data_IF_912752472297
#
_entry.id   IF_912752472297
#
_cell.length_a   1.000
_cell.length_b   1.000
_cell.length_c   1.000
_cell.angle_alpha   90.00
_cell.angle_beta   90.00
_cell.angle_gamma   90.00
#
_symmetry.space_group_name_H-M   'P 1'
#
loop_
_entity.id
_entity.type
_entity.pdbx_description
1 polymer ?
#
# COMPACT_ATOMS: atom_id res chain seq x y z
N UNK A 1 -14.41 -12.59 31.06
CA UNK A 1 -13.67 -13.67 30.92
C UNK A 1 -14.27 -15.03 30.53
N UNK A 2 -13.98 -15.58 29.47
CA UNK A 2 -14.80 -16.54 28.44
C UNK A 2 -14.42 -18.03 29.53
N UNK A 3 -15.42 -18.90 29.80
CA UNK A 3 -15.27 -20.25 30.17
C UNK A 3 -14.18 -21.11 29.82
N UNK A 4 -13.47 -21.96 30.01
CA UNK A 4 -12.73 -23.07 29.38
C UNK A 4 -13.60 -23.68 28.62
N UNK A 5 -14.98 -24.29 28.87
CA UNK A 5 -15.34 -25.12 27.73
C UNK A 5 -16.02 -24.19 26.29
N UNK A 6 -16.38 -22.89 26.83
CA UNK A 6 -17.08 -22.20 25.81
C UNK A 6 -15.34 -21.54 24.73
N UNK A 7 -14.16 -21.59 25.57
CA UNK A 7 -12.63 -21.12 24.52
C UNK A 7 -12.54 -22.75 23.62
N UNK A 8 -12.87 -23.59 24.15
CA UNK A 8 -12.57 -25.26 23.70
C UNK A 8 -13.41 -25.59 22.42
N UNK A 9 -15.47 -25.15 22.47
CA UNK A 9 -16.27 -24.70 21.67
C UNK A 9 -15.46 -24.10 20.10
N UNK A 10 -15.21 -23.07 20.90
CA UNK A 10 -14.89 -21.97 19.65
C UNK A 10 -13.28 -22.32 18.65
N UNK A 11 -12.51 -22.91 19.13
CA UNK A 11 -11.23 -23.79 18.56
C UNK A 11 -11.41 -24.70 17.45
N UNK A 12 -12.44 -25.70 18.66
CA UNK A 12 -13.15 -26.52 17.50
C UNK A 12 -14.00 -26.35 16.32
N UNK A 13 -15.14 -25.09 16.31
CA UNK A 13 -15.60 -24.85 15.21
C UNK A 13 -14.35 -24.11 14.04
N UNK A 14 -13.65 -23.65 15.03
CA UNK A 14 -12.07 -22.76 13.79
C UNK A 14 -11.41 -24.00 13.24
N UNK A 15 -11.27 -24.91 13.76
CA UNK A 15 -10.86 -26.30 13.25
C UNK A 15 -11.22 -26.98 12.17
N UNK A 16 -13.11 -27.25 12.35
CA UNK A 16 -13.96 -27.36 11.36
C UNK A 16 -13.78 -26.92 10.25
N UNK A 17 -13.87 -25.44 10.35
CA UNK A 17 -14.01 -24.46 9.55
C UNK A 17 -12.36 -24.70 8.79
N UNK A 18 -11.25 -25.16 9.39
CA UNK A 18 -10.12 -24.99 8.70
C UNK A 18 -9.38 -24.04 8.85
N UNK A 19 -10.22 -22.82 9.96
CA UNK A 19 -9.46 -21.67 9.97
C UNK A 19 -8.14 -22.02 11.07
N UNK A 20 -7.85 -22.98 11.74
CA UNK A 20 -6.86 -23.13 12.80
C UNK A 20 -6.35 -24.56 12.52
N UNK A 21 -5.33 -24.49 12.68
CA UNK A 21 -4.38 -25.71 12.45
C UNK A 21 -3.51 -26.06 13.85
N UNK A 22 -3.27 -27.58 13.54
CA UNK A 22 -2.53 -27.82 14.95
C UNK A 22 -0.89 -27.24 14.48
N UNK A 23 -0.01 -26.32 15.22
CA UNK A 23 0.67 -26.08 15.02
C UNK A 23 1.96 -26.62 15.96
N UNK A 24 1.65 -28.15 16.29
CA UNK A 24 3.05 -28.78 17.32
C UNK A 24 2.57 -28.66 18.27
N UNK A 25 3.84 -29.00 18.99
CA UNK A 25 3.33 -29.25 20.55
C UNK A 25 5.22 -28.19 21.33
N UNK A 26 4.64 -27.40 22.28
CA UNK A 26 5.73 -26.49 22.87
C UNK A 26 6.55 -27.54 23.25
N UNK A 27 7.64 -26.88 24.25
CA UNK A 27 8.73 -27.54 25.38
C UNK A 27 7.83 -27.56 26.28
N UNK A 28 8.02 -29.24 27.04
CA UNK A 28 7.32 -29.36 28.68
C UNK A 28 8.20 -29.01 29.35
N UNK A 29 8.01 -28.04 30.66
CA UNK A 29 8.42 -27.89 31.80
C UNK A 29 8.11 -29.08 32.80
N UNK A 30 7.46 -29.96 32.32
CA UNK A 30 7.07 -30.86 33.18
C UNK A 30 5.55 -30.94 32.70
N UNK A 31 5.07 -32.42 32.77
CA UNK A 31 3.98 -32.75 32.33
C UNK A 31 3.63 -32.68 30.85
N UNK A 32 2.02 -33.04 30.23
CA UNK A 32 2.04 -33.02 28.96
C UNK A 32 2.27 -31.72 28.68
N UNK A 33 2.84 -31.69 27.11
CA UNK A 33 3.24 -31.06 26.00
C UNK A 33 1.80 -30.37 25.39
N UNK A 34 2.15 -28.45 26.21
CA UNK A 34 0.94 -27.68 25.52
C UNK A 34 0.76 -28.06 23.96
N UNK A 35 -0.34 -28.23 23.43
CA UNK A 35 -0.58 -28.28 21.76
C UNK A 35 -1.03 -26.80 21.16
N UNK A 36 0.29 -26.69 20.23
CA UNK A 36 0.11 -25.12 19.40
C UNK A 36 -1.01 -25.28 19.05
N UNK A 37 -1.62 -24.12 18.78
CA UNK A 37 -2.53 -23.52 17.66
C UNK A 37 -2.17 -22.61 16.34
N UNK A 38 -2.16 -22.83 15.32
CA UNK A 38 -1.71 -22.08 14.27
C UNK A 38 -2.45 -21.55 13.51
N UNK A 39 -3.04 -20.18 12.96
CA UNK A 39 -3.72 -19.85 11.62
C UNK A 39 -3.11 -20.82 10.50
N UNK A 40 -3.77 -21.29 10.14
CA UNK A 40 -4.16 -21.95 8.65
C UNK A 40 -3.95 -20.81 7.44
N UNK A 41 -2.50 -20.63 6.98
CA UNK A 41 -2.46 -20.03 5.81
C UNK A 41 -3.46 -19.70 4.55
N UNK A 42 -3.90 -21.25 4.71
CA UNK A 42 -4.91 -21.52 3.18
C UNK A 42 -6.24 -21.27 3.72
N UNK A 43 -6.78 -20.99 4.51
CA UNK A 43 -8.13 -20.69 5.24
C UNK A 43 -8.71 -19.55 4.55
N UNK A 44 -7.95 -18.76 3.96
CA UNK A 44 -7.96 -16.98 3.75
C UNK A 44 -7.38 -16.32 2.51
N UNK A 45 -7.44 -15.78 1.40
CA UNK A 45 -6.24 -14.93 1.08
C UNK A 45 -7.01 -13.67 0.52
N UNK A 46 -6.00 -12.85 0.17
CA UNK A 46 -6.57 -11.42 -0.11
C UNK A 46 -5.37 -10.73 -1.33
N UNK A 47 -5.93 -9.67 -1.69
CA UNK A 47 -5.34 -9.01 -2.59
C UNK A 47 -4.77 -7.82 -2.60
N UNK A 48 -3.38 -7.24 -2.66
CA UNK A 48 -3.41 -5.84 -2.42
C UNK A 48 -3.16 -5.30 -3.47
N UNK A 49 -3.08 -3.89 -4.04
CA UNK A 49 -2.72 -3.20 -4.74
C UNK A 49 -1.88 -2.06 -4.80
N UNK A 50 -0.96 -1.73 -4.75
CA UNK A 50 -0.25 -0.38 -4.44
C UNK A 50 0.10 0.11 -5.73
N UNK A 51 -0.24 1.71 -5.89
CA UNK A 51 0.09 2.81 -7.03
C UNK A 51 1.42 3.37 -6.24
N UNK A 52 2.34 3.32 -6.79
CA UNK A 52 3.57 4.17 -6.48
C UNK A 52 4.09 4.35 -7.94
N UNK A 53 4.17 5.33 -8.34
CA UNK A 53 4.64 5.61 -9.77
C UNK A 53 5.99 5.63 -9.09
N UNK A 54 6.72 4.82 -10.66
CA UNK A 54 6.13 4.42 -11.67
C UNK A 54 5.41 3.12 -11.77
N UNK A 55 4.85 2.48 -10.80
CA UNK A 55 4.69 1.44 -10.33
C UNK A 55 3.36 0.76 -9.79
N UNK A 56 2.66 0.00 -10.45
CA UNK A 56 1.31 -1.12 -9.63
C UNK A 56 2.33 -2.55 -9.06
N UNK A 57 2.01 -2.62 -8.08
CA UNK A 57 2.20 -3.71 -7.36
C UNK A 57 1.17 -4.67 -7.07
N UNK A 58 1.31 -5.88 -7.70
CA UNK A 58 -0.17 -6.41 -7.09
C UNK A 58 0.30 -7.68 -6.55
N UNK A 59 -0.27 -8.23 -5.40
CA UNK A 59 0.10 -9.01 -4.20
C UNK A 59 -0.88 -9.94 -3.83
N UNK A 60 -0.94 -11.11 -3.82
CA UNK A 60 -1.44 -12.66 -3.24
C UNK A 60 -1.38 -12.93 -2.28
N UNK A 61 -1.78 -12.53 -0.43
CA UNK A 61 -1.50 -12.58 0.44
C UNK A 61 -2.02 -13.71 0.82
N UNK A 62 -1.67 -14.83 1.92
CA UNK A 62 -2.50 -15.94 2.83
C UNK A 62 -2.91 -15.54 4.06
N UNK A 63 -4.07 -16.22 4.94
CA UNK A 63 -4.07 -16.02 6.10
C UNK A 63 -2.56 -15.10 7.13
N UNK A 64 -2.32 -16.10 6.65
CA UNK A 64 -0.37 -15.96 7.44
C UNK A 64 -0.27 -14.33 7.25
N UNK A 65 -0.09 -13.62 6.24
CA UNK A 65 0.29 -12.49 5.60
C UNK A 65 1.17 -13.23 4.72
N UNK A 66 1.76 -14.05 4.35
CA UNK A 66 2.68 -14.82 3.78
C UNK A 66 2.47 -14.51 2.03
N UNK A 67 3.48 -13.28 1.37
CA UNK A 67 2.97 -13.10 -0.12
C UNK A 67 3.19 -14.68 -1.11
N UNK A 68 2.24 -14.92 -1.52
CA UNK A 68 1.83 -16.35 -2.59
C UNK A 68 2.16 -15.83 -3.86
N UNK A 69 1.68 -14.77 -4.33
CA UNK A 69 2.01 -14.44 -5.74
C UNK A 69 2.14 -12.86 -6.38
N UNK A 70 2.55 -12.49 -7.06
CA UNK A 70 3.13 -11.00 -7.45
C UNK A 70 3.23 -10.92 -8.56
N UNK A 71 2.27 -9.27 -8.81
CA UNK A 71 2.70 -8.83 -10.54
C UNK A 71 3.35 -7.81 -10.22
N UNK A 72 4.17 -7.13 -11.17
CA UNK A 72 4.31 -5.46 -11.27
C UNK A 72 4.53 -4.95 -12.48
N UNK A 73 3.61 -4.18 -12.70
CA UNK A 73 3.68 -3.16 -13.99
C UNK A 73 4.60 -1.88 -14.12
N UNK A 74 5.46 -1.52 -14.70
CA UNK A 74 6.01 -0.19 -15.19
C UNK A 74 5.14 0.79 -16.12
N UNK A 75 5.27 1.80 -15.35
CA UNK A 75 4.48 2.90 -16.95
C UNK A 75 5.50 4.46 -16.63
N UNK A 76 4.82 4.84 -17.75
CA UNK A 76 5.69 5.92 -18.01
C UNK A 76 4.96 7.73 -17.44
N UNK A 77 5.57 8.26 -17.02
CA UNK A 77 4.66 9.97 -16.88
C UNK A 77 3.91 10.32 -18.33
N UNK A 78 2.66 10.57 -18.03
CA UNK A 78 1.62 10.73 -18.89
C UNK A 78 1.38 9.70 -19.55
N UNK A 79 1.49 8.42 -19.31
CA UNK A 79 0.48 7.33 -19.47
C UNK A 79 -0.46 7.50 -19.66
N UNK A 80 -1.70 7.16 -20.71
CA UNK A 80 -2.84 7.41 -20.79
C UNK A 80 -3.87 6.64 -19.40
N UNK A 81 -4.92 7.03 -18.65
CA UNK A 81 -5.55 6.47 -17.76
C UNK A 81 -6.06 4.75 -17.69
N UNK A 82 -6.42 4.76 -19.22
CA UNK A 82 -6.97 3.50 -19.51
C UNK A 82 -6.25 2.85 -20.05
N UNK A 83 -4.97 2.60 -20.63
CA UNK A 83 -3.94 2.20 -20.68
C UNK A 83 -3.14 1.56 -19.33
N UNK A 84 -3.15 2.25 -18.51
CA UNK A 84 -2.87 1.68 -16.58
C UNK A 84 -3.95 1.18 -16.39
N UNK A 85 -5.01 1.48 -16.35
CA UNK A 85 -6.34 0.81 -16.38
C UNK A 85 -6.28 -1.07 -16.37
N UNK A 86 -6.42 -0.70 -18.15
CA UNK A 86 -6.35 -2.03 -18.61
C UNK A 86 -5.31 -3.07 -18.59
N UNK A 87 -3.73 -2.36 -18.39
CA UNK A 87 -2.51 -3.50 -17.72
C UNK A 87 -3.07 -3.66 -16.30
N UNK A 88 -3.56 -2.77 -15.72
CA UNK A 88 -3.94 -2.90 -14.37
C UNK A 88 -4.95 -4.74 -14.06
N UNK A 89 -6.16 -4.30 -14.63
CA UNK A 89 -7.18 -5.56 -14.81
C UNK A 89 -6.38 -6.51 -15.24
N UNK A 90 -5.81 -6.46 -16.50
CA UNK A 90 -5.35 -7.65 -17.41
C UNK A 90 -4.47 -8.79 -16.27
N UNK A 91 -2.98 -7.50 -15.70
CA UNK A 91 -1.90 -8.92 -14.56
C UNK A 91 -3.08 -8.78 -13.30
N UNK A 92 -3.89 -8.71 -13.03
CA UNK A 92 -5.11 -9.14 -12.10
C UNK A 92 -5.82 -10.05 -12.33
N UNK A 93 -6.49 -10.37 -13.79
CA UNK A 93 -6.66 -11.93 -14.02
C UNK A 93 -5.68 -12.76 -14.19
N UNK A 94 -4.99 -12.15 -14.96
CA UNK A 94 -4.14 -13.18 -15.28
C UNK A 94 -3.06 -13.97 -14.02
N UNK A 95 -3.06 -13.36 -12.64
CA UNK A 95 -3.10 -13.48 -11.40
C UNK A 95 -3.99 -14.01 -10.48
N UNK A 96 -4.93 -14.28 -11.10
CA UNK A 96 -6.40 -15.11 -10.43
C UNK A 96 -6.83 -16.15 -11.27
N UNK A 97 -6.36 -16.47 -12.34
CA UNK A 97 -6.26 -17.76 -13.09
C UNK A 97 -4.67 -18.62 -12.65
N UNK A 98 -3.54 -17.88 -12.34
CA UNK A 98 -2.51 -18.40 -11.89
C UNK A 98 -2.97 -19.45 -10.47
N UNK A 99 -3.62 -18.35 -9.47
CA UNK A 99 -4.27 -18.96 -8.66
C UNK A 99 -5.58 -19.70 -8.62
N UNK A 100 -6.07 -19.78 -9.39
CA UNK A 100 -7.66 -20.48 -9.89
C UNK A 100 -7.72 -20.94 -8.65
N UNK A 101 -7.15 -22.27 -8.45
CA UNK A 101 -7.74 -23.23 -6.79
C UNK A 101 -7.74 -22.13 -5.55
N UNK A 102 -7.09 -21.13 -5.80
CA UNK A 102 -7.80 -20.60 -4.39
C UNK A 102 -8.51 -19.61 -4.30
N UNK A 103 -9.12 -19.19 -5.88
CA UNK A 103 -9.71 -18.06 -5.68
C UNK A 103 -11.29 -18.08 -5.23
N UNK A 104 -11.70 -19.12 -4.48
CA UNK A 104 -13.20 -19.35 -3.79
C UNK A 104 -12.84 -18.61 -2.33
N UNK A 105 -11.57 -18.61 -1.73
CA UNK A 105 -10.84 -18.04 -0.70
C UNK A 105 -10.36 -16.95 -0.44
N UNK A 106 -10.71 -16.15 -1.39
CA UNK A 106 -10.01 -14.68 -1.71
C UNK A 106 -11.44 -13.86 -1.16
N UNK A 107 -10.95 -12.81 0.07
CA UNK A 107 -12.17 -12.59 0.76
C UNK A 107 -12.29 -10.87 0.29
N UNK A 108 -11.35 -10.17 -0.70
CA UNK A 108 -11.42 -9.04 -1.42
C UNK A 108 -9.86 -8.64 -2.01
N UNK A 109 -10.33 -7.49 -1.89
CA UNK A 109 -8.91 -6.54 -2.92
C UNK A 109 -8.69 -5.30 -2.18
N UNK A 110 -7.82 -4.90 -1.68
CA UNK A 110 -7.07 -3.53 -0.77
C UNK A 110 -6.10 -3.03 -1.96
N UNK A 111 -6.96 -1.64 -1.93
CA UNK A 111 -5.91 -0.91 -2.94
C UNK A 111 -5.65 0.63 -2.56
N UNK A 112 -4.24 0.60 -2.49
CA UNK A 112 -3.69 1.94 -2.05
C UNK A 112 -2.92 2.51 -2.71
N UNK A 113 -4.29 3.67 -3.10
CA UNK A 113 -4.10 4.87 -4.54
C UNK A 113 -2.98 5.94 -4.15
N UNK A 114 -1.78 6.64 -4.69
CA UNK A 114 -1.62 8.04 -4.69
C UNK A 114 -2.31 9.03 -4.89
N UNK A 115 -1.89 10.25 -4.64
CA UNK A 115 -3.35 11.18 -5.43
C UNK A 115 -4.34 11.56 -4.64
N UNK A 116 -5.47 12.34 -5.06
CA UNK A 116 -6.81 12.25 -4.17
C UNK A 116 -7.75 11.21 -4.21
N UNK A 117 -8.12 10.95 -3.43
CA UNK A 117 -8.81 10.25 -3.29
C UNK A 117 -10.16 10.37 -2.52
N UNK A 118 -12.04 9.97 -2.69
CA UNK A 118 -13.09 9.66 -1.69
C UNK A 118 -13.20 8.40 -1.47
N UNK A 119 -12.48 8.43 -0.22
CA UNK A 119 -12.66 7.01 -0.13
C UNK A 119 -14.53 6.29 0.52
N UNK A 120 -14.98 7.27 0.57
CA UNK A 120 -16.45 6.85 1.11
C UNK A 120 -17.18 6.24 0.00
N UNK A 121 -17.14 6.89 -1.32
CA UNK A 121 -17.10 6.24 -3.08
C UNK A 121 -16.32 5.63 -3.56
N UNK A 122 -14.81 4.93 -2.89
CA UNK A 122 -14.00 3.87 -3.64
C UNK A 122 -13.53 4.67 -4.66
N UNK A 123 -13.28 6.52 -5.11
CA UNK A 123 -13.07 6.65 -6.09
C UNK A 123 -11.50 7.48 -5.85
N UNK A 124 -10.82 7.23 -7.05
CA UNK A 124 -9.69 7.69 -7.22
C UNK A 124 -9.64 9.27 -7.82
N UNK A 125 -9.76 10.35 -7.54
CA UNK A 125 -10.54 11.62 -7.82
C UNK A 125 -9.30 12.43 -9.19
N UNK A 126 -8.26 12.50 -8.99
CA UNK A 126 -6.91 13.01 -9.42
C UNK A 126 -5.81 11.95 -9.04
N UNK A 127 -4.57 11.78 -10.17
CA UNK A 127 -3.23 11.15 -9.95
C UNK A 127 -2.47 11.72 -11.64
N UNK A 128 -1.72 13.33 -10.63
CA UNK A 128 -0.93 14.23 -11.85
C UNK A 128 -0.22 13.60 -12.96
N UNK A 129 -0.08 12.42 -12.62
CA UNK A 129 1.26 11.46 -13.38
C UNK A 129 0.67 10.64 -14.35
N UNK A 130 -0.54 10.22 -14.28
CA UNK A 130 -1.45 9.43 -15.31
C UNK A 130 -2.64 10.58 -15.77
N UNK A 131 -2.00 10.59 -17.31
CA UNK A 131 -2.61 11.64 -17.92
C UNK A 131 -4.37 11.19 -18.14
N UNK A 132 -4.91 11.60 -17.61
CA UNK A 132 -6.39 11.88 -18.16
C UNK A 132 -7.32 10.99 -16.65
N UNK A 133 -6.33 10.83 -15.53
CA UNK A 133 -6.67 10.45 -14.79
C UNK A 133 -7.42 10.95 -13.74
N UNK A 134 -8.63 11.35 -13.72
CA UNK A 134 -9.75 11.83 -13.41
C UNK A 134 -11.10 11.40 -12.84
N UNK A 135 -11.91 11.27 -11.76
CA UNK A 135 -12.73 10.60 -10.95
C UNK A 135 -13.02 9.24 -11.13
N UNK A 136 -12.26 8.21 -11.44
CA UNK A 136 -11.66 7.08 -11.47
C UNK A 136 -12.55 6.37 -11.20
N UNK A 137 -13.89 5.29 -11.02
CA UNK A 137 -14.60 4.71 -9.91
C UNK A 137 -13.86 3.26 -9.46
N UNK A 138 -12.60 3.72 -9.03
CA UNK A 138 -11.88 2.26 -9.06
C UNK A 138 -12.35 0.73 -8.37
N UNK A 139 -13.33 1.39 -7.31
CA UNK A 139 -14.17 0.20 -6.60
C UNK A 139 -14.87 -0.33 -7.11
N UNK A 140 -15.32 0.49 -7.52
CA UNK A 140 -16.64 -0.28 -8.62
C UNK A 140 -16.61 -0.92 -10.20
N UNK A 141 -15.58 -0.21 -10.61
CA UNK A 141 -15.05 -1.44 -11.66
C UNK A 141 -14.14 -2.46 -11.53
N UNK A 142 -13.47 -2.47 -9.92
CA UNK A 142 -12.92 -3.74 -9.74
C UNK A 142 -13.83 -4.88 -9.04
N UNK A 143 -14.87 -4.03 -8.74
CA UNK A 143 -15.99 -5.40 -7.81
C UNK A 143 -16.54 -5.65 -9.07
N UNK A 144 -17.56 -5.06 -9.83
CA UNK A 144 -18.04 -5.58 -11.43
C UNK A 144 -16.92 -6.27 -11.96
N UNK A 145 -15.85 -6.41 -12.03
CA UNK A 145 -15.20 -7.32 -12.94
C UNK A 145 -15.10 -8.59 -12.21
N UNK A 146 -14.39 -8.28 -10.94
CA UNK A 146 -13.83 -9.51 -10.25
C UNK A 146 -14.35 -10.08 -9.25
N UNK A 147 -15.72 -9.49 -9.05
CA UNK A 147 -17.42 -9.86 -7.99
C UNK A 147 -16.30 -10.28 -6.46
N UNK A 148 -15.57 -9.32 -6.01
CA UNK A 148 -14.86 -9.66 -4.58
C UNK A 148 -15.17 -7.78 -4.35
N UNK A 149 -15.46 -8.34 -2.85
CA UNK A 149 -14.94 -6.99 -2.10
C UNK A 149 -13.61 -5.92 -2.37
N UNK A 150 -14.43 -4.68 -2.48
CA UNK A 150 -12.75 -4.18 -3.27
C UNK A 150 -13.09 -2.60 -1.93
N UNK A 151 -11.69 -2.46 -1.24
CA UNK A 151 -11.73 -1.21 -0.45
C UNK A 151 -10.40 -0.16 -1.43
N UNK A 152 -10.74 0.81 -1.60
CA UNK A 152 -9.71 1.53 -1.73
C UNK A 152 -9.03 2.75 -0.62
N UNK A 153 -8.38 2.97 -0.58
CA UNK A 153 -7.67 3.99 0.51
C UNK A 153 -6.58 5.05 0.06
N UNK A 154 -6.16 5.80 0.61
CA UNK A 154 -4.40 6.11 0.15
C UNK A 154 -3.18 5.53 0.76
N UNK A 155 -2.42 5.67 -0.50
CA UNK A 155 -1.58 4.56 -0.23
C UNK A 155 -0.60 4.74 1.34
N UNK A 156 -0.09 5.90 1.51
CA UNK A 156 0.42 6.58 2.96
C UNK A 156 -0.53 6.01 4.13
N UNK A 157 -1.79 6.08 3.97
CA UNK A 157 -2.83 5.84 5.38
C UNK A 157 -2.57 4.13 5.54
N UNK A 158 -2.29 3.53 4.53
CA UNK A 158 -2.05 2.03 4.48
C UNK A 158 -0.87 1.23 5.65
N UNK A 159 0.01 2.50 4.41
CA UNK A 159 1.25 2.05 5.07
C UNK A 159 1.31 2.60 6.64
N UNK A 160 0.86 3.59 7.02
CA UNK A 160 0.54 3.95 8.77
C UNK A 160 0.28 2.99 9.21
N UNK A 161 -1.27 2.23 8.93
CA UNK A 161 -2.05 1.12 9.25
C UNK A 161 -1.16 0.01 9.99
N UNK A 162 0.04 -0.49 8.59
CA UNK A 162 0.67 -1.20 8.55
C UNK A 162 1.71 -0.94 9.90
N UNK A 163 2.57 -0.03 10.00
CA UNK A 163 3.25 0.06 10.51
C UNK A 163 2.96 0.07 12.54
N UNK A 164 1.67 0.42 12.62
CA UNK A 164 0.62 0.20 13.87
C UNK A 164 0.95 -1.13 14.19
N UNK A 165 0.31 -2.19 13.43
CA UNK A 165 0.47 -3.48 13.61
C UNK A 165 1.48 -4.18 13.66
N UNK A 166 2.56 -3.55 12.88
CA UNK A 166 3.89 -4.00 13.33
C UNK A 166 4.71 -3.90 14.27
N UNK A 167 4.52 -2.55 14.81
CA UNK A 167 5.52 -2.02 15.47
C UNK A 167 4.61 -1.44 17.26
N UNK A 168 3.86 -1.14 16.92
CA UNK A 168 2.87 -0.49 18.41
C UNK A 168 1.65 -1.78 18.50
N UNK A 169 2.11 -2.54 19.18
CA UNK A 169 1.21 -3.68 19.77
C UNK A 169 0.21 -3.39 20.84
N UNK A 170 0.72 -2.41 21.55
CA UNK A 170 0.18 -1.71 22.91
C UNK A 170 -1.37 -0.11 22.62
N UNK A 171 -2.15 -0.80 22.98
CA UNK A 171 -3.29 0.59 22.53
C UNK A 171 -2.45 1.69 23.12
N UNK A 172 -2.86 3.16 22.29
CA UNK A 172 -2.90 4.46 22.72
C UNK A 172 -1.37 4.81 22.17
N UNK A 173 -0.68 4.66 21.07
CA UNK A 173 0.44 4.94 20.13
C UNK A 173 -0.37 5.77 19.33
N UNK A 174 -0.18 7.28 19.78
CA UNK A 174 -0.92 8.70 18.62
C UNK A 174 0.81 8.51 18.15
N UNK A 175 0.30 8.47 17.02
CA UNK A 175 1.82 9.08 15.86
C UNK A 175 1.92 9.66 14.24
N UNK A 176 2.77 10.28 13.54
CA UNK A 176 2.46 10.41 12.93
C UNK A 176 3.43 9.51 11.55
N UNK A 177 2.58 9.13 10.72
CA UNK A 177 3.71 8.33 9.74
C UNK A 177 3.81 9.34 8.36
N UNK A 178 4.98 9.11 7.85
CA UNK A 178 5.66 10.13 6.72
C UNK A 178 6.43 9.30 5.49
N UNK A 179 5.44 9.44 4.75
CA UNK A 179 6.21 8.51 3.58
C UNK A 179 6.36 9.48 2.34
N UNK A 180 8.05 9.32 2.16
CA UNK A 180 9.11 9.85 1.16
C UNK A 180 9.33 8.91 -0.03
N UNK A 181 8.30 9.17 -1.09
CA UNK A 181 8.04 8.14 -1.60
C UNK A 181 7.76 8.50 -3.27
N UNK A 182 6.95 8.27 -4.12
CA UNK A 182 7.07 8.96 -5.45
C UNK A 182 6.97 10.81 -4.90
N UNK A 183 6.14 10.62 -4.14
CA UNK A 183 5.69 12.17 -3.67
C UNK A 183 6.16 12.26 -1.67
N UNK A 184 5.07 13.22 -1.27
CA UNK A 184 5.53 13.41 0.43
C UNK A 184 4.44 13.35 0.77
N UNK A 185 4.06 12.86 1.37
CA UNK A 185 2.65 12.03 2.34
C UNK A 185 2.55 11.84 3.87
N UNK A 186 1.81 12.34 4.37
CA UNK A 186 1.87 11.75 5.85
C UNK A 186 0.43 11.18 6.29
N UNK A 187 0.16 10.43 7.66
CA UNK A 187 -0.98 10.22 8.09
C UNK A 187 -0.62 10.40 9.51
N UNK A 188 -1.57 10.36 9.80
CA UNK A 188 -2.03 10.74 11.76
C UNK A 188 -2.55 10.31 12.19
N UNK A 189 -2.01 9.06 13.44
CA UNK A 189 -2.82 7.99 14.09
C UNK A 189 -3.05 9.07 15.24
N UNK A 190 -4.38 9.16 15.86
CA UNK A 190 -4.55 9.51 17.20
C UNK A 190 -6.05 8.72 18.01
N UNK A 191 -5.24 8.46 19.18
CA UNK A 191 -6.51 7.49 19.53
C UNK A 191 -6.88 5.98 19.04
N UNK A 192 -5.84 5.29 18.29
CA UNK A 192 -5.77 4.26 18.02
C UNK A 192 -6.87 4.07 16.83
N UNK A 193 -7.37 5.52 15.90
CA UNK A 193 -7.89 5.71 14.77
C UNK A 193 -6.98 6.70 14.04
N UNK A 194 -6.88 5.99 12.16
CA UNK A 194 -6.56 7.20 11.06
C UNK A 194 -7.26 8.36 11.36
N UNK A 195 -6.91 9.71 11.11
CA UNK A 195 -7.56 10.80 11.01
C UNK A 195 -7.30 10.98 9.63
N UNK A 196 -8.73 10.97 9.01
CA UNK A 196 -8.95 10.93 7.61
C UNK A 196 -9.08 12.26 7.17
N UNK A 197 -9.61 13.29 8.01
CA UNK A 197 -9.90 14.60 7.95
C UNK A 197 -11.24 15.00 7.21
N UNK A 198 -11.88 15.63 7.19
CA UNK A 198 -13.20 15.82 6.85
C UNK A 198 -13.60 15.23 5.08
N UNK A 199 -12.62 15.71 4.46
CA UNK A 199 -12.92 14.97 2.89
C UNK A 199 -12.06 14.02 2.50
N UNK A 200 -11.45 13.47 3.50
CA UNK A 200 -10.26 12.02 3.19
C UNK A 200 -9.28 12.60 3.04
N UNK A 201 -8.95 14.01 3.48
CA UNK A 201 -7.54 14.63 2.49
C UNK A 201 -6.32 14.52 3.90
N UNK A 202 -6.64 14.28 5.10
CA UNK A 202 -5.74 14.59 5.84
C UNK A 202 -4.20 14.19 5.59
N UNK A 203 -3.02 15.01 5.86
CA UNK A 203 -1.80 14.09 5.67
C UNK A 203 -1.37 14.98 4.50
N UNK A 204 -1.73 15.62 3.14
CA UNK A 204 -1.08 15.94 2.01
C UNK A 204 0.02 17.14 2.45
N UNK A 205 0.95 17.00 3.35
CA UNK A 205 2.05 17.61 3.72
C UNK A 205 3.13 17.85 2.37
N UNK A 206 3.13 16.93 1.44
CA UNK A 206 3.75 17.30 0.43
C UNK A 206 3.04 18.70 -0.53
N UNK A 207 2.49 19.01 -0.28
CA UNK A 207 1.50 20.27 -1.11
C UNK A 207 1.53 21.36 0.08
N UNK A 208 2.05 21.24 0.57
CA UNK A 208 2.02 22.35 1.88
C UNK A 208 3.58 23.44 0.87
N UNK A 209 2.98 24.70 1.15
CA UNK A 209 3.75 25.97 -0.02
C UNK A 209 5.04 26.38 1.09
N UNK A 210 5.77 25.96 0.79
CA UNK A 210 7.30 27.01 1.58
C UNK A 210 7.54 28.11 1.06
N UNK A 211 7.52 28.40 -0.44
CA UNK A 211 7.70 29.85 -0.95
C UNK A 211 6.74 29.59 -2.06
N UNK A 212 6.11 31.29 -2.34
CA UNK A 212 5.18 31.04 -3.14
C UNK A 212 5.54 31.42 -4.69
N UNK A 213 6.65 32.20 -4.53
CA UNK A 213 7.44 32.08 -5.58
C UNK A 213 8.55 30.76 -6.40
N UNK A 214 8.61 29.63 -5.49
CA UNK A 214 9.30 28.54 -5.49
C UNK A 214 8.84 27.78 -6.95
N UNK A 215 9.49 26.86 -7.15
CA UNK A 215 9.82 25.89 -8.45
C UNK A 215 8.13 25.26 -8.32
N UNK A 216 7.47 25.06 -9.80
CA UNK A 216 6.07 24.43 -10.33
C UNK A 216 6.04 23.24 -9.58
N UNK A 217 5.05 22.88 -8.83
CA UNK A 217 4.64 21.61 -8.03
C UNK A 217 3.62 21.13 -9.41
N UNK A 218 4.12 19.50 -9.72
CA UNK A 218 2.38 18.73 -10.00
C UNK A 218 1.44 18.98 -10.20
N UNK A 219 1.00 19.72 -8.73
CA UNK A 219 -0.66 19.91 -8.26
C UNK A 219 -0.88 21.03 -8.88
N UNK A 220 -0.03 21.80 -9.92
CA UNK A 220 -0.71 23.54 -10.40
C UNK A 220 -0.22 24.55 -9.22
N UNK A 221 -0.09 23.95 -8.03
CA UNK A 221 0.55 25.28 -7.54
C UNK A 221 2.17 25.56 -7.68
N UNK A 222 2.78 26.52 -6.57
CA UNK A 222 3.99 26.99 -6.70
C UNK A 222 4.53 26.45 -5.13
N UNK A 223 5.89 25.91 -5.21
CA UNK A 223 6.80 26.19 -3.56
C UNK A 223 6.40 25.23 -2.88
N UNK A 224 5.83 24.39 -3.37
CA UNK A 224 5.35 22.90 -2.16
C UNK A 224 6.44 21.65 -2.07
N UNK A 225 6.34 21.78 -0.69
CA UNK A 225 7.40 20.64 -0.09
C UNK A 225 7.99 19.56 -1.55
N UNK A 226 6.83 18.78 -1.93
CA UNK A 226 7.22 17.74 -3.08
C UNK A 226 7.55 18.89 -4.54
N UNK A 227 7.79 19.78 -4.97
CA UNK A 227 7.94 20.49 -5.38
C UNK A 227 9.87 20.27 -5.30
N UNK A 228 10.10 21.03 -4.21
CA UNK A 228 12.05 20.37 -3.43
C UNK A 228 12.70 19.40 -3.09
N UNK A 229 11.54 18.57 -2.69
CA UNK A 229 12.38 17.35 -2.02
C UNK A 229 11.34 16.12 -2.31
N UNK A 230 10.73 15.98 -3.27
CA UNK A 230 9.47 14.85 -3.41
C UNK A 230 10.71 14.40 -5.10
N UNK A 231 10.77 12.86 -5.14
CA UNK A 231 11.11 11.97 -6.64
C UNK A 231 11.65 12.87 -7.52
N UNK A 232 10.49 13.23 -8.10
CA UNK A 232 10.56 14.21 -9.27
C UNK A 232 11.29 15.49 -9.40
N UNK A 233 11.72 16.38 -8.38
CA UNK A 233 12.22 17.08 -7.76
C UNK A 233 13.77 16.95 -8.01
N UNK A 234 13.96 15.61 -6.95
CA UNK A 234 15.21 15.39 -6.82
C UNK A 234 15.70 14.63 -8.28
N UNK A 235 14.82 13.97 -9.17
CA UNK A 235 15.13 13.35 -10.23
C UNK A 235 15.70 14.20 -10.99
N UNK A 236 15.19 15.91 -11.30
CA UNK A 236 15.14 16.47 -11.84
C UNK A 236 16.67 17.49 -11.47
N UNK A 237 16.89 17.56 -10.48
CA UNK A 237 18.06 18.42 -9.83
C UNK A 237 19.39 17.50 -9.97
N UNK A 238 19.25 16.06 -9.74
CA UNK A 238 20.24 14.68 -10.08
C UNK A 238 20.03 15.35 -12.02
N UNK A 239 19.36 14.94 -12.85
CA UNK A 239 20.08 15.23 -14.28
C UNK A 239 20.99 16.96 -14.36
N UNK A 240 20.33 17.82 -13.49
CA UNK A 240 20.53 19.03 -14.17
C UNK A 240 22.37 18.94 -13.35
N UNK A 241 22.57 18.64 -12.02
CA UNK A 241 24.02 18.36 -11.71
C UNK A 241 25.01 17.09 -12.34
N UNK A 242 24.72 15.86 -12.92
CA UNK A 242 25.15 15.48 -13.59
C UNK A 242 25.60 15.19 -15.41
N UNK A 243 24.61 16.78 -15.66
CA UNK A 243 24.46 17.19 -17.07
C UNK A 243 24.41 15.76 -17.68
N UNK A 244 23.30 15.07 -17.34
CA UNK A 244 23.28 13.45 -18.06
C UNK A 244 21.58 13.65 -18.70
N UNK A 245 21.83 13.07 -20.29
CA UNK A 245 20.28 13.18 -20.86
C UNK A 245 19.84 11.68 -20.68
N UNK A 246 20.10 11.08 -19.41
CA UNK A 246 19.54 9.90 -19.29
C UNK A 246 18.10 9.99 -18.75
N UNK A 247 16.89 9.74 -19.73
CA UNK A 247 15.92 9.50 -18.72
C UNK A 247 15.52 8.53 -18.06
N UNK A 248 16.41 7.95 -17.00
CA UNK A 248 16.10 7.16 -16.16
C UNK A 248 15.64 7.81 -15.30
N UNK A 249 14.58 7.43 -14.62
CA UNK A 249 14.34 7.62 -13.22
C UNK A 249 14.40 7.15 -12.12
N UNK A 250 14.65 7.70 -11.22
CA UNK A 250 15.46 7.20 -10.02
C UNK A 250 14.39 7.31 -8.86
N UNK A 251 14.01 6.04 -8.25
CA UNK A 251 13.26 6.11 -6.73
C UNK A 251 13.95 6.58 -5.68
N UNK A 252 13.30 7.35 -4.82
CA UNK A 252 13.79 7.57 -3.65
C UNK A 252 14.79 5.99 -2.88
N UNK A 253 14.43 5.20 -3.27
CA UNK A 253 15.36 3.88 -2.69
C UNK A 253 16.25 4.01 -3.98
N UNK A 254 16.61 4.17 -4.91
CA UNK A 254 17.93 3.88 -5.62
C UNK A 254 18.53 4.95 -5.55
N UNK A 255 18.31 6.70 -4.97
CA UNK A 255 18.73 7.75 -4.37
C UNK A 255 19.79 7.15 -3.57
N UNK A 256 18.96 6.91 -2.52
CA UNK A 256 19.70 6.00 -1.15
C UNK A 256 20.60 5.12 -1.52
N UNK A 257 20.33 4.13 -2.55
CA UNK A 257 22.02 2.93 -2.73
C UNK A 257 22.87 4.07 -3.49
N UNK A 258 22.69 4.85 -4.32
CA UNK A 258 23.60 5.76 -5.11
C UNK A 258 24.35 6.27 -3.78
N UNK A 259 23.76 7.21 -2.61
CA UNK A 259 24.30 7.87 -1.84
C UNK A 259 25.48 7.03 -0.82
N UNK A 260 24.77 6.00 -0.58
CA UNK A 260 25.57 4.69 -0.31
C UNK A 260 26.33 4.75 -0.46
N UNK A 261 26.84 4.66 -1.84
CA UNK A 261 27.54 3.86 -2.94
C UNK A 261 28.77 5.14 -3.34
N UNK A 262 28.84 6.11 -2.38
CA UNK A 262 29.84 7.56 -2.68
C UNK A 262 29.01 7.96 -3.81
N UNK A 263 28.21 7.90 -4.21
CA UNK A 263 28.13 8.87 -5.36
C UNK A 263 27.62 10.50 -5.10
N UNK A 264 28.72 11.42 -5.03
CA UNK A 264 29.04 12.56 -4.44
C UNK A 264 27.48 13.62 -4.93
N UNK A 265 26.60 13.24 -6.15
CA UNK A 265 25.81 14.38 -6.59
C UNK A 265 24.43 13.53 -5.71
N UNK A 266 24.03 12.22 -5.48
CA UNK A 266 23.58 11.92 -4.25
C UNK A 266 23.63 12.50 -3.35
N UNK A 267 24.88 12.24 -2.73
CA UNK A 267 25.03 12.94 -1.13
C UNK A 267 24.69 14.34 -1.05
N UNK A 268 24.38 15.41 -2.06
CA UNK A 268 24.24 16.64 -1.86
C UNK A 268 22.82 16.91 -1.98
#
# INVERSE_FOLDING_TARGET
>A
LLSRPTILEIINSFKEEGIVVNGGFRESTGGRPPQLLCINGDSAYAIGIDFEFPTIRIALANAKREIVGRRKILFKIDTQAEEVLARMLRELEHLLEEFSSVRPRIVGIGVGICGTIRKTEGRSLHITRIRGWEHVELQRILQEKFHLPVYVNNDVHLLALVEKKKYMREDNSDFVYIGIRSGIGSAYMYQNKLMDGVQGNAGYIGHTVLNAEGPMCVCGNRGCLDAYAGELALNRRYQELTNSENESYYTMRDFMKLSRNGDAVSQK
#
